data_IF_873755158778
#
_entry.id   IF_873755158778
#
_cell.length_a   1.000
_cell.length_b   1.000
_cell.length_c   1.000
_cell.angle_alpha   90.00
_cell.angle_beta   90.00
_cell.angle_gamma   90.00
#
_symmetry.space_group_name_H-M   'P 1'
#
loop_
_entity.id
_entity.type
_entity.pdbx_description
1 polymer ?
#
# COMPACT_ATOMS: atom_id res chain seq x y z
N UNK A 1 -13.87 16.19 16.92
CA UNK A 1 -14.17 14.93 16.52
C UNK A 1 -12.83 14.34 16.12
N UNK A 2 -12.23 13.04 17.09
CA UNK A 2 -11.22 12.82 17.02
C UNK A 2 -10.67 11.52 15.79
N UNK A 3 -9.28 12.34 15.42
CA UNK A 3 -9.54 11.03 13.87
C UNK A 3 -8.96 10.08 14.61
N UNK A 4 -9.22 8.88 13.89
CA UNK A 4 -8.89 7.65 13.86
C UNK A 4 -8.13 7.33 12.59
N UNK A 5 -7.35 6.76 12.90
CA UNK A 5 -6.49 6.24 11.69
C UNK A 5 -6.35 4.54 11.34
N UNK A 6 -6.65 4.56 10.07
CA UNK A 6 -6.92 2.94 9.90
C UNK A 6 -5.60 2.00 9.45
N UNK A 7 -5.44 1.04 9.49
CA UNK A 7 -4.61 0.12 8.94
C UNK A 7 -4.94 -0.67 7.92
N UNK A 8 -4.33 -0.72 7.05
CA UNK A 8 -4.72 -1.71 6.27
C UNK A 8 -3.56 -2.76 5.33
N UNK A 9 -3.29 -3.51 5.82
CA UNK A 9 -2.26 -4.42 5.41
C UNK A 9 -3.00 -5.30 3.71
N UNK A 10 -1.83 -5.22 2.86
CA UNK A 10 -2.65 -5.22 1.42
C UNK A 10 -1.59 -6.96 1.19
N UNK A 11 -2.13 -7.35 0.08
CA UNK A 11 -1.49 -8.64 -0.49
C UNK A 11 -1.83 -8.33 -2.19
N UNK A 12 -0.73 -8.17 -2.66
CA UNK A 12 -1.22 -8.30 -4.36
C UNK A 12 -0.36 -9.36 -4.80
N UNK A 13 -1.19 -10.13 -5.81
CA UNK A 13 -0.44 -11.11 -6.62
C UNK A 13 -0.81 -10.95 -8.11
N UNK A 14 0.07 -11.81 -9.00
CA UNK A 14 0.25 -11.07 -10.07
C UNK A 14 1.49 -11.12 -10.77
N UNK A 15 1.72 -10.59 -12.05
CA UNK A 15 2.90 -10.21 -12.09
C UNK A 15 3.39 -9.14 -11.61
N UNK A 16 3.56 -9.22 -10.31
CA UNK A 16 4.13 -7.81 -9.35
C UNK A 16 5.22 -7.15 -8.74
N UNK A 17 6.16 -8.34 -8.80
CA UNK A 17 7.80 -8.09 -8.93
C UNK A 17 8.78 -7.72 -10.11
N UNK A 18 9.60 -7.22 -10.04
CA UNK A 18 10.50 -6.94 -11.00
C UNK A 18 9.81 -6.43 -12.26
N UNK A 19 8.47 -5.18 -12.10
CA UNK A 19 7.99 -4.37 -12.29
C UNK A 19 7.71 -3.01 -12.36
N UNK A 20 8.62 -2.80 -11.15
CA UNK A 20 8.61 -1.12 -10.53
C UNK A 20 7.43 -0.79 -9.34
N UNK A 21 6.79 -2.28 -8.89
CA UNK A 21 6.05 -1.92 -8.11
C UNK A 21 6.18 -1.03 -6.76
N UNK A 22 7.09 -1.61 -5.89
CA UNK A 22 7.21 -0.88 -5.08
C UNK A 22 8.05 1.34 -4.78
N UNK A 23 8.91 1.20 -6.01
CA UNK A 23 8.83 2.33 -6.73
C UNK A 23 7.52 2.81 -6.80
N UNK A 24 6.79 2.33 -7.90
CA UNK A 24 5.33 3.55 -8.30
C UNK A 24 4.64 3.59 -6.65
N UNK A 25 4.53 2.49 -6.09
CA UNK A 25 3.75 2.86 -5.06
C UNK A 25 4.34 3.74 -4.03
N UNK A 26 5.66 3.95 -3.67
CA UNK A 26 6.51 4.99 -3.12
C UNK A 26 5.75 6.10 -3.77
N UNK A 27 6.09 6.31 -4.63
CA UNK A 27 6.20 7.70 -5.69
C UNK A 27 4.43 8.40 -5.32
N UNK A 28 3.70 7.65 -5.34
CA UNK A 28 2.06 7.64 -5.02
C UNK A 28 2.09 8.03 -3.91
N UNK A 29 2.46 7.11 -3.02
CA UNK A 29 2.05 7.52 -1.97
C UNK A 29 2.70 9.26 -0.90
N UNK A 30 3.50 9.68 -1.89
CA UNK A 30 4.08 10.93 -1.50
C UNK A 30 2.69 11.93 -1.79
N UNK A 31 2.19 11.88 -2.23
CA UNK A 31 1.14 12.69 -3.00
C UNK A 31 -0.79 12.57 -2.12
N UNK A 32 -0.02 11.59 -1.08
CA UNK A 32 -1.15 11.30 0.11
C UNK A 32 -0.78 11.24 1.24
N UNK A 33 -1.72 11.58 2.65
CA UNK A 33 -1.64 11.63 3.59
C UNK A 33 -1.76 10.05 4.13
N UNK A 34 -0.73 9.56 3.90
CA UNK A 34 -0.20 7.72 4.27
C UNK A 34 0.62 7.71 4.68
N UNK A 35 1.30 6.29 5.71
CA UNK A 35 2.86 5.98 6.24
C UNK A 35 2.92 4.90 6.09
N UNK A 36 3.75 3.92 5.94
CA UNK A 36 3.86 2.56 5.59
C UNK A 36 4.77 1.83 4.85
N UNK A 37 4.80 1.16 4.54
CA UNK A 37 5.54 0.30 3.89
C UNK A 37 5.06 -0.46 2.34
N UNK A 38 6.23 -0.53 1.72
CA UNK A 38 5.85 -2.02 0.73
C UNK A 38 7.28 -2.85 0.42
N UNK A 39 6.66 -4.21 0.27
CA UNK A 39 7.86 -4.92 0.07
C UNK A 39 7.76 -6.09 -0.77
N UNK A 40 8.46 -6.66 -1.63
CA UNK A 40 8.18 -7.87 -2.07
C UNK A 40 8.24 -9.32 -1.03
N UNK A 41 7.48 -10.25 -1.61
CA UNK A 41 7.62 -11.41 -0.34
C UNK A 41 8.27 -12.35 -1.13
N UNK A 42 8.89 -13.50 -0.56
CA UNK A 42 9.30 -14.38 -1.41
C UNK A 42 8.41 -15.90 -2.60
N UNK A 43 7.27 -15.21 -1.95
CA UNK A 43 6.18 -16.36 -2.76
C UNK A 43 5.90 -15.86 -3.86
N UNK A 44 6.59 -14.13 -4.48
CA UNK A 44 6.06 -13.71 -6.18
C UNK A 44 5.28 -12.28 -5.25
N UNK A 45 4.28 -12.39 -4.40
CA UNK A 45 3.33 -11.64 -4.00
C UNK A 45 4.14 -10.10 -3.52
N UNK A 46 3.32 -8.40 -3.90
CA UNK A 46 3.74 -7.81 -3.12
C UNK A 46 3.18 -7.34 -1.46
N UNK A 47 3.58 -6.97 -0.66
CA UNK A 47 2.79 -6.92 0.66
C UNK A 47 2.82 -5.24 0.70
N UNK A 48 2.06 -4.77 1.15
CA UNK A 48 2.21 -3.60 1.34
C UNK A 48 1.47 -2.93 2.86
N UNK A 49 1.48 -3.01 3.42
CA UNK A 49 0.76 -1.65 4.72
C UNK A 49 1.04 0.05 4.34
N UNK A 50 -0.03 0.38 4.84
CA UNK A 50 -0.91 1.71 4.56
C UNK A 50 -1.82 2.30 5.62
N UNK A 51 -1.13 3.29 6.80
CA UNK A 51 -2.10 3.65 7.72
C UNK A 51 -2.11 4.95 7.44
N UNK A 52 -3.73 5.57 7.70
CA UNK A 52 -3.70 7.22 7.63
C UNK A 52 -5.30 7.09 7.53
N UNK A 53 -5.87 7.98 7.19
CA UNK A 53 -7.87 7.99 7.33
C UNK A 53 -8.10 7.42 6.17
N UNK A 54 -8.93 6.92 6.44
CA UNK A 54 -9.62 5.72 5.13
C UNK A 54 -9.80 6.08 3.90
N UNK A 55 -10.11 7.52 4.10
CA UNK A 55 -10.41 8.84 2.67
C UNK A 55 -9.13 8.33 1.89
N UNK A 56 -7.79 9.06 2.38
CA UNK A 56 -6.18 9.13 2.17
C UNK A 56 -6.18 7.64 1.60
N UNK A 57 -6.09 6.36 2.16
CA UNK A 57 -6.00 5.06 1.89
C UNK A 57 -6.59 4.76 0.68
N UNK A 58 -7.48 4.72 0.59
CA UNK A 58 -8.55 4.62 -0.43
C UNK A 58 -8.23 5.02 -1.84
N UNK A 59 -7.88 6.35 -1.34
CA UNK A 59 -7.68 7.31 -2.58
C UNK A 59 -6.21 6.45 -3.34
N UNK A 60 -5.29 6.70 -2.50
CA UNK A 60 -3.85 5.82 -2.45
C UNK A 60 -3.81 4.29 -3.28
N UNK A 61 -4.31 4.06 -3.11
CA UNK A 61 -4.60 2.18 -3.36
C UNK A 61 -5.49 2.49 -4.84
N UNK A 62 -6.85 3.30 -4.89
CA UNK A 62 -7.34 3.34 -6.24
C UNK A 62 -6.19 4.03 -7.30
N UNK A 63 -5.45 4.64 -6.69
CA UNK A 63 -4.45 5.27 -7.97
C UNK A 63 -3.45 4.47 -8.28
N UNK A 64 -2.80 3.56 -7.22
CA UNK A 64 -1.54 2.60 -7.68
C UNK A 64 -2.25 1.68 -8.35
N UNK A 65 -3.45 1.16 -7.98
CA UNK A 65 -4.34 -0.33 -8.56
C UNK A 65 -4.54 0.25 -10.20
N UNK A 66 -4.71 1.36 -10.46
CA UNK A 66 -4.75 2.32 -12.06
C UNK A 66 -3.48 1.75 -12.77
N UNK A 67 -2.48 2.32 -11.54
CA UNK A 67 -1.31 2.58 -12.14
C UNK A 67 -1.26 0.70 -12.44
N UNK A 68 -0.77 0.04 -11.43
CA UNK A 68 -0.26 -1.05 -11.65
C UNK A 68 -1.56 -2.61 -12.58
N UNK A 69 -2.65 -2.14 -12.99
CA UNK A 69 -3.62 -3.04 -13.08
C UNK A 69 -3.17 -3.86 -13.91
N UNK A 70 -2.76 -3.53 -14.81
CA UNK A 70 -2.12 -5.09 -16.18
C UNK A 70 -1.29 -6.10 -15.42
N UNK A 71 -1.03 -5.36 -14.45
CA UNK A 71 -0.04 -6.54 -13.53
C UNK A 71 -0.39 -7.12 -12.44
N UNK A 72 -1.74 -6.58 -12.27
CA UNK A 72 -2.27 -7.59 -10.52
C UNK A 72 -3.68 -8.61 -11.36
N UNK A 73 -3.66 -9.57 -10.33
CA UNK A 73 -4.59 -10.61 -10.47
C UNK A 73 -5.53 -10.54 -9.76
N UNK A 74 -5.19 -10.51 -7.79
CA UNK A 74 -5.91 -10.40 -6.69
C UNK A 74 -5.43 -9.82 -5.79
N UNK A 75 -6.60 -8.73 -5.27
CA UNK A 75 -5.85 -7.95 -4.18
C UNK A 75 -6.34 -8.67 -3.20
N UNK A 76 -6.16 -8.88 -1.69
CA UNK A 76 -6.26 -9.53 -0.55
C UNK A 76 -6.09 -8.22 0.51
N UNK A 77 -7.46 -7.91 1.08
CA UNK A 77 -7.34 -6.40 2.25
C UNK A 77 -7.42 -6.79 3.41
N UNK A 78 -6.57 -6.01 4.16
CA UNK A 78 -7.33 -6.57 5.60
C UNK A 78 -7.22 -5.42 6.29
N UNK A 79 -8.21 -5.09 6.77
CA UNK A 79 -8.13 -3.61 7.46
C UNK A 79 -8.10 -3.53 9.39
N UNK A 80 -7.65 -2.73 9.66
CA UNK A 80 -7.63 -2.82 11.17
C UNK A 80 -7.30 -1.56 11.80
N UNK A 81 -7.34 -1.76 13.23
CA UNK A 81 -6.75 0.10 13.77
C UNK A 81 -5.36 0.21 13.42
N UNK A 82 -5.34 1.78 13.29
CA UNK A 82 -4.21 2.46 13.23
C UNK A 82 -2.98 2.46 14.06
N UNK A 83 -1.58 1.76 13.98
CA UNK A 83 -0.65 1.94 15.19
C UNK A 83 -0.14 2.98 15.40
N UNK A 84 0.03 3.98 14.36
CA UNK A 84 0.46 5.53 14.63
C UNK A 84 2.38 4.66 14.79
N UNK A 85 2.91 3.56 14.39
CA UNK A 85 4.28 3.44 14.20
C UNK A 85 5.21 4.04 13.16
N UNK A 86 4.06 4.40 11.53
CA UNK A 86 5.17 4.99 11.10
C UNK A 86 4.99 6.38 10.91
N UNK A 87 5.98 6.72 10.49
CA UNK A 87 5.97 8.49 10.36
C UNK A 87 6.29 8.64 8.73
N UNK A 88 6.44 7.67 7.85
CA UNK A 88 6.79 7.81 6.37
C UNK A 88 6.11 6.70 5.44
N UNK A 89 6.26 6.87 4.59
CA UNK A 89 5.87 5.77 3.10
C UNK A 89 7.32 5.13 2.67
N UNK A 90 7.23 3.98 2.81
CA UNK A 90 9.16 3.69 2.84
C UNK A 90 8.86 2.00 2.00
N UNK A 91 10.31 1.89 1.02
CA UNK A 91 10.18 0.25 0.25
C UNK A 91 10.83 -0.12 1.49
N UNK A 92 11.00 -1.59 1.68
CA UNK A 92 11.66 -2.66 2.02
C UNK A 92 12.28 -3.68 1.36
N UNK A 93 13.79 -3.69 1.60
CA UNK A 93 14.28 -5.08 0.79
C UNK A 93 14.39 -6.33 1.62
#
# INVERSE_FOLDING_TARGET
MSFQPQRREIFFTGRVQGVGFRYTARDIAADFAVAGFVRNLDDGRVHLVAEGEPAEIDAFLAKLAARMQPNIRHVDQRPSEGTGEFTAFEIRF
#
